data_IF_447735125752
#
_entry.id   IF_447735125752
#
_cell.length_a   1.000
_cell.length_b   1.000
_cell.length_c   1.000
_cell.angle_alpha   90.00
_cell.angle_beta   90.00
_cell.angle_gamma   90.00
#
_symmetry.space_group_name_H-M   'P 1'
#
loop_
_entity.id
_entity.type
_entity.pdbx_description
1 polymer ?
#
# COMPACT_ATOMS: atom_id res chain seq x y z
N UNK A 1 -31.43 64.64 27.58
CA UNK A 1 -32.64 64.14 26.16
C UNK A 1 -31.76 62.79 25.56
N UNK A 2 -31.56 61.77 25.80
CA UNK A 2 -31.27 60.63 25.81
C UNK A 2 -32.07 60.04 24.16
N UNK A 3 -31.89 59.70 23.23
CA UNK A 3 -31.96 59.01 21.85
C UNK A 3 -31.50 57.98 21.58
N UNK A 4 -31.09 56.70 21.54
CA UNK A 4 -31.61 55.28 21.02
C UNK A 4 -31.15 55.23 20.02
N UNK A 5 -29.99 54.73 19.93
CA UNK A 5 -28.97 53.75 19.01
C UNK A 5 -29.63 52.60 19.21
N UNK A 6 -30.37 51.65 17.87
CA UNK A 6 -31.09 51.00 17.41
C UNK A 6 -29.94 49.71 16.77
N UNK A 7 -29.56 48.81 16.89
CA UNK A 7 -29.09 47.39 16.64
C UNK A 7 -29.40 46.99 15.18
N UNK A 8 -28.63 46.50 14.45
CA UNK A 8 -28.82 45.51 13.43
C UNK A 8 -27.53 45.16 12.71
N UNK A 9 -26.34 44.18 12.97
CA UNK A 9 -26.54 43.28 11.80
C UNK A 9 -26.62 43.01 10.47
N UNK A 10 -25.26 43.11 10.10
CA UNK A 10 -25.02 41.71 9.88
C UNK A 10 -22.85 41.61 9.87
N UNK A 11 -22.48 40.97 10.93
CA UNK A 11 -21.12 40.04 10.70
C UNK A 11 -21.20 38.90 9.38
N UNK A 12 -21.24 39.07 8.10
CA UNK A 12 -20.99 38.17 7.19
C UNK A 12 -19.36 37.41 7.70
N UNK A 13 -19.14 36.46 8.45
CA UNK A 13 -17.93 35.34 8.70
C UNK A 13 -17.58 35.47 7.54
N UNK A 14 -16.50 35.72 6.01
CA UNK A 14 -16.06 34.95 5.66
C UNK A 14 -14.72 34.28 5.86
N UNK A 15 -15.45 33.37 6.42
CA UNK A 15 -13.97 32.28 6.58
C UNK A 15 -12.57 32.90 5.50
N UNK A 16 -12.03 33.64 4.69
CA UNK A 16 -10.91 33.41 4.45
C UNK A 16 -10.22 31.93 4.34
N UNK A 17 -10.36 31.35 2.75
CA UNK A 17 -9.88 30.47 3.04
C UNK A 17 -8.29 30.43 2.38
N UNK A 18 -7.47 30.42 3.58
CA UNK A 18 -6.03 30.54 3.08
C UNK A 18 -5.79 29.28 1.59
N UNK A 19 -5.45 29.34 0.72
CA UNK A 19 -5.21 28.95 -0.05
C UNK A 19 -3.88 28.47 0.65
N UNK A 20 -3.66 26.83 1.08
CA UNK A 20 -2.09 26.14 0.92
C UNK A 20 -1.28 26.02 -0.59
N UNK A 21 -1.21 27.60 -0.96
CA UNK A 21 -0.11 27.71 -1.98
C UNK A 21 1.35 28.50 -1.30
N UNK A 22 1.91 27.85 -0.41
CA UNK A 22 3.25 27.90 -0.22
C UNK A 22 3.74 27.84 -1.72
N UNK A 23 3.63 28.69 -2.34
CA UNK A 23 4.33 28.50 -3.67
C UNK A 23 5.79 27.71 -3.90
N UNK A 24 5.90 26.47 -3.57
CA UNK A 24 6.44 25.38 -3.77
C UNK A 24 5.20 24.32 -5.13
N UNK A 25 6.67 24.49 -6.10
CA UNK A 25 5.97 24.01 -7.23
C UNK A 25 5.70 21.75 -7.14
N UNK A 26 4.34 21.26 -7.39
CA UNK A 26 4.57 20.09 -6.92
C UNK A 26 5.80 19.56 -7.15
N UNK A 27 5.70 18.01 -6.88
CA UNK A 27 6.96 17.29 -6.57
C UNK A 27 6.91 16.48 -7.84
N UNK A 28 7.70 16.94 -9.24
CA UNK A 28 8.17 16.90 -10.19
C UNK A 28 9.49 16.29 -10.36
N UNK A 29 9.60 15.83 -12.15
CA UNK A 29 10.97 15.69 -12.50
C UNK A 29 10.71 15.25 -13.97
N UNK A 30 10.56 16.61 -14.77
CA UNK A 30 10.43 16.52 -16.48
C UNK A 30 11.31 15.76 -16.82
N UNK A 31 12.68 16.01 -16.73
CA UNK A 31 13.43 15.38 -17.60
C UNK A 31 13.88 13.76 -17.01
N UNK A 32 13.51 13.50 -16.12
CA UNK A 32 13.47 11.81 -16.11
C UNK A 32 11.80 11.11 -17.16
N UNK A 33 10.93 11.76 -16.99
CA UNK A 33 9.67 11.60 -17.59
C UNK A 33 10.03 11.79 -19.29
N UNK A 34 10.76 13.00 -19.42
CA UNK A 34 10.98 12.71 -21.10
C UNK A 34 11.89 11.79 -21.58
N UNK A 35 13.23 11.15 -20.56
CA UNK A 35 14.24 10.04 -20.60
C UNK A 35 13.54 8.94 -20.70
N UNK A 36 12.13 9.07 -19.71
CA UNK A 36 11.73 7.28 -19.90
C UNK A 36 11.06 7.30 -20.90
N UNK A 37 10.17 7.94 -21.34
CA UNK A 37 9.31 8.35 -22.70
C UNK A 37 9.74 8.07 -23.96
N UNK A 38 11.02 8.31 -24.53
CA UNK A 38 11.96 8.37 -25.57
C UNK A 38 12.62 7.28 -25.19
N UNK A 39 13.20 6.53 -24.18
CA UNK A 39 13.95 4.96 -23.76
C UNK A 39 12.79 3.70 -24.35
N UNK A 40 11.63 4.08 -24.34
CA UNK A 40 10.35 2.73 -24.41
C UNK A 40 10.22 2.98 -26.00
N UNK A 41 10.24 4.27 -26.23
CA UNK A 41 10.16 4.15 -27.97
C UNK A 41 11.79 4.09 -28.90
N UNK A 42 12.69 3.66 -28.08
CA UNK A 42 14.28 3.53 -28.60
C UNK A 42 14.25 1.85 -28.37
N UNK A 43 13.88 1.56 -27.25
CA UNK A 43 13.92 0.13 -26.94
C UNK A 43 12.52 -1.02 -26.58
N UNK A 44 12.43 -1.66 -27.60
CA UNK A 44 11.27 -3.23 -27.74
C UNK A 44 10.88 -3.49 -26.25
N UNK A 45 12.20 -3.57 -25.95
CA UNK A 45 11.64 -4.38 -24.70
C UNK A 45 11.94 -3.72 -23.12
N UNK A 46 11.73 -2.53 -23.69
CA UNK A 46 12.40 -1.01 -22.07
C UNK A 46 10.83 -1.24 -21.22
N UNK A 47 9.48 -1.29 -22.04
CA UNK A 47 8.54 -1.00 -21.56
C UNK A 47 8.09 -2.50 -20.60
N UNK A 48 8.49 -3.12 -20.77
CA UNK A 48 8.25 -4.35 -19.81
C UNK A 48 8.85 -4.09 -18.37
N UNK A 49 9.65 -3.77 -18.35
CA UNK A 49 10.46 -2.91 -17.06
C UNK A 49 9.44 -2.08 -16.44
N UNK A 50 8.74 -0.93 -17.27
CA UNK A 50 8.15 0.22 -16.73
C UNK A 50 6.77 -0.16 -16.32
N UNK A 51 6.03 -1.07 -17.36
CA UNK A 51 4.39 -0.76 -17.56
C UNK A 51 4.27 -1.39 -15.65
N UNK A 52 4.91 -2.19 -14.96
CA UNK A 52 4.24 -2.25 -13.53
C UNK A 52 4.60 -1.50 -12.71
N UNK A 53 5.50 -0.52 -13.14
CA UNK A 53 6.07 0.97 -11.84
C UNK A 53 5.16 1.49 -12.22
N UNK A 54 5.05 2.54 -13.39
CA UNK A 54 3.79 3.66 -13.86
C UNK A 54 2.73 3.60 -14.43
N UNK A 55 1.95 4.38 -13.91
CA UNK A 55 0.32 4.47 -14.93
C UNK A 55 0.57 5.74 -15.95
N UNK A 56 -0.44 5.99 -15.83
CA UNK A 56 -0.52 7.64 -17.14
C UNK A 56 -0.69 8.90 -16.20
N UNK A 57 -1.13 7.83 -14.88
CA UNK A 57 -1.17 9.36 -13.56
C UNK A 57 -0.02 9.46 -13.22
N UNK A 58 1.23 8.75 -13.14
CA UNK A 58 2.60 8.98 -12.73
C UNK A 58 3.18 10.12 -13.44
N UNK A 59 2.94 10.64 -14.55
CA UNK A 59 3.40 11.41 -15.19
C UNK A 59 3.10 13.31 -14.91
N UNK A 60 3.87 14.08 -14.41
CA UNK A 60 3.36 15.49 -14.01
C UNK A 60 3.10 16.27 -15.35
N UNK A 61 3.49 15.91 -16.48
CA UNK A 61 3.28 16.55 -17.80
C UNK A 61 1.85 16.06 -18.21
N UNK A 62 0.91 16.34 -18.71
CA UNK A 62 -0.17 15.93 -19.30
C UNK A 62 0.11 15.57 -20.75
N UNK A 63 0.71 16.06 -21.73
CA UNK A 63 1.19 15.33 -22.55
C UNK A 63 1.79 14.22 -22.67
N UNK A 64 2.96 13.99 -21.24
CA UNK A 64 3.37 12.90 -21.13
C UNK A 64 2.43 12.05 -20.58
N UNK A 65 1.32 11.90 -19.81
CA UNK A 65 0.20 11.24 -19.69
C UNK A 65 -0.24 10.32 -20.81
N UNK A 66 -0.68 11.75 -21.86
CA UNK A 66 -1.31 10.98 -22.98
C UNK A 66 -0.05 10.04 -23.67
N UNK A 67 0.68 10.75 -24.06
CA UNK A 67 2.04 10.15 -25.24
C UNK A 67 2.11 7.95 -24.06
N UNK A 68 2.46 8.37 -22.78
CA UNK A 68 2.39 7.08 -22.04
C UNK A 68 1.27 6.04 -22.09
N UNK A 69 -0.09 6.96 -21.80
CA UNK A 69 -1.69 6.07 -22.52
C UNK A 69 -1.51 5.81 -23.69
N UNK A 70 -0.91 6.21 -24.70
CA UNK A 70 -0.73 5.84 -25.82
C UNK A 70 0.41 4.49 -26.18
N UNK A 71 1.39 4.90 -25.63
CA UNK A 71 2.01 3.40 -25.65
C UNK A 71 1.55 2.18 -24.77
N UNK A 72 0.91 2.01 -23.61
CA UNK A 72 0.25 1.47 -22.80
C UNK A 72 -0.79 0.28 -23.76
N UNK A 73 -1.51 1.68 -24.39
CA UNK A 73 -2.72 1.09 -25.76
C UNK A 73 -1.96 -0.16 -26.62
N UNK A 74 -1.15 0.13 -27.17
CA UNK A 74 -0.07 -0.43 -28.02
C UNK A 74 0.42 -1.15 -27.57
N UNK A 75 0.74 -1.69 -26.57
CA UNK A 75 1.50 -3.01 -25.45
C UNK A 75 0.59 -3.95 -25.16
N UNK A 76 -1.10 -3.11 -24.89
CA UNK A 76 -1.72 -3.81 -24.17
C UNK A 76 -2.17 -4.75 -25.46
N UNK A 77 -2.63 -4.25 -26.93
CA UNK A 77 -2.98 -4.85 -28.27
C UNK A 77 -1.85 -5.42 -29.18
N UNK A 78 -0.70 -5.58 -28.06
CA UNK A 78 0.54 -6.84 -28.69
C UNK A 78 1.04 -6.09 -30.24
N UNK A 79 1.15 -4.51 -30.05
CA UNK A 79 1.60 -3.83 -31.39
C UNK A 79 2.81 -3.49 -31.06
N UNK A 80 4.01 -3.19 -31.93
CA UNK A 80 5.28 -2.68 -31.66
C UNK A 80 5.00 -1.18 -31.39
N UNK A 81 5.94 -0.97 -30.64
CA UNK A 81 6.38 0.32 -29.67
C UNK A 81 7.59 1.19 -30.30
N UNK A 82 6.92 1.84 -31.21
CA UNK A 82 8.24 3.19 -31.48
C UNK A 82 7.92 4.41 -31.50
N UNK A 83 8.36 5.12 -32.39
CA UNK A 83 7.55 6.46 -32.14
C UNK A 83 6.54 6.74 -33.77
N UNK A 84 6.65 6.16 -34.65
CA UNK A 84 5.88 6.21 -35.59
C UNK A 84 4.71 5.81 -35.38
N UNK A 85 4.84 4.06 -34.70
CA UNK A 85 3.29 3.43 -34.12
C UNK A 85 2.44 4.53 -32.92
N UNK A 86 3.63 5.40 -32.35
CA UNK A 86 3.04 6.12 -30.56
C UNK A 86 2.37 7.56 -31.43
N UNK A 87 3.02 8.32 -32.34
CA UNK A 87 2.37 8.67 -33.43
C UNK A 87 1.09 9.03 -33.99
N UNK A 88 1.47 7.69 -34.52
CA UNK A 88 0.12 7.07 -35.65
C UNK A 88 -1.30 6.68 -34.02
N UNK A 89 -1.11 6.04 -33.18
CA UNK A 89 -1.81 6.35 -32.36
C UNK A 89 -2.63 7.62 -31.86
N UNK A 90 -1.62 7.99 -31.13
CA UNK A 90 -2.58 9.64 -30.79
C UNK A 90 -2.80 10.43 -32.14
N UNK A 91 -2.33 10.15 -33.31
CA UNK A 91 -3.22 11.12 -34.21
C UNK A 91 -4.39 9.84 -34.57
N UNK A 92 -4.47 8.95 -34.32
CA UNK A 92 -5.89 7.90 -34.32
C UNK A 92 -7.07 8.63 -33.08
N UNK A 93 -6.24 8.69 -31.81
CA UNK A 93 -6.88 9.34 -30.62
C UNK A 93 -7.22 10.82 -31.04
N UNK A 94 -6.85 11.45 -31.74
CA UNK A 94 -7.02 12.83 -32.08
C UNK A 94 -6.34 13.76 -30.83
N UNK A 95 -5.41 13.33 -30.30
CA UNK A 95 -4.63 13.80 -29.25
C UNK A 95 -3.01 14.44 -29.62
N UNK A 96 -2.33 14.03 -30.98
CA UNK A 96 -1.36 14.52 -31.12
C UNK A 96 -1.10 15.81 -31.32
N UNK A 97 -2.21 16.96 -31.45
CA UNK A 97 -1.73 18.16 -31.51
C UNK A 97 -1.67 18.29 -29.71
N UNK A 98 -2.57 18.28 -28.83
CA UNK A 98 -2.19 18.49 -27.80
C UNK A 98 -1.01 18.15 -26.81
N UNK A 99 -0.47 17.01 -27.65
CA UNK A 99 1.45 16.26 -27.27
C UNK A 99 2.28 17.15 -27.53
N UNK A 100 1.82 18.52 -28.53
CA UNK A 100 3.15 19.08 -29.00
C UNK A 100 3.20 18.62 -30.84
N UNK A 101 2.61 17.74 -31.04
CA UNK A 101 2.82 17.18 -32.61
C UNK A 101 3.95 16.06 -32.72
N UNK A 102 3.98 15.86 -33.96
CA UNK A 102 5.17 14.74 -34.33
C UNK A 102 6.30 14.84 -33.89
N UNK A 103 6.68 16.61 -33.78
CA UNK A 103 8.43 16.58 -33.57
C UNK A 103 8.26 16.65 -32.16
N UNK A 104 7.61 17.05 -31.43
CA UNK A 104 8.03 16.56 -29.89
C UNK A 104 7.93 15.01 -29.35
N UNK A 105 7.14 14.52 -30.39
CA UNK A 105 7.70 13.06 -29.98
C UNK A 105 8.86 12.65 -30.22
N UNK A 106 9.28 13.01 -31.41
CA UNK A 106 10.62 13.01 -31.97
C UNK A 106 11.86 13.73 -31.15
N UNK A 107 11.72 14.38 -30.45
CA UNK A 107 12.38 14.74 -29.67
C UNK A 107 12.57 14.10 -28.34
N UNK A 108 11.64 13.87 -27.78
CA UNK A 108 11.65 13.04 -26.67
C UNK A 108 12.96 11.53 -26.56
N UNK A 109 12.69 11.27 -27.92
CA UNK A 109 13.77 10.14 -28.12
C UNK A 109 15.03 10.59 -28.48
N UNK A 110 15.36 11.85 -28.75
CA UNK A 110 17.02 12.49 -28.90
C UNK A 110 17.23 12.64 -27.82
N UNK A 111 16.67 12.65 -26.51
CA UNK A 111 16.78 13.28 -24.89
C UNK A 111 17.76 12.06 -24.08
N UNK A 112 17.49 10.48 -25.21
CA UNK A 112 18.11 9.75 -24.40
C UNK A 112 19.27 9.53 -24.78
N UNK A 113 20.10 9.15 -23.97
CA UNK A 113 21.94 8.75 -24.05
C UNK A 113 22.04 7.06 -23.88
N UNK A 114 21.16 6.37 -22.63
CA UNK A 114 20.90 5.12 -22.42
C UNK A 114 19.90 4.84 -21.73
N UNK A 115 19.06 3.40 -21.58
CA UNK A 115 18.10 2.87 -21.33
C UNK A 115 18.38 2.18 -19.59
N UNK A 116 19.71 1.50 -19.70
CA UNK A 116 19.98 0.95 -18.88
C UNK A 116 20.15 1.35 -17.71
N UNK A 117 19.04 1.76 -17.07
CA UNK A 117 18.74 2.14 -15.78
C UNK A 117 17.42 2.70 -15.89
N UNK A 118 16.14 2.79 -17.40
CA UNK A 118 15.27 2.71 -17.37
C UNK A 118 14.29 2.60 -16.09
N UNK A 119 14.49 1.38 -15.15
CA UNK A 119 13.77 0.94 -14.37
C UNK A 119 13.86 2.25 -12.77
N UNK A 120 15.57 2.56 -12.87
CA UNK A 120 15.73 3.31 -11.63
C UNK A 120 14.91 4.87 -11.98
N UNK A 121 14.81 5.11 -13.36
CA UNK A 121 14.10 6.10 -14.04
C UNK A 121 12.59 5.96 -13.40
N UNK A 122 12.25 5.29 -13.55
CA UNK A 122 10.50 4.85 -13.87
C UNK A 122 10.44 4.64 -11.87
N UNK A 123 11.92 4.20 -11.32
CA UNK A 123 10.84 4.58 -9.67
C UNK A 123 10.87 5.92 -9.40
N UNK A 124 12.17 6.82 -9.60
CA UNK A 124 11.97 7.87 -9.43
C UNK A 124 10.82 8.40 -9.71
N UNK A 125 10.19 8.77 -11.14
CA UNK A 125 8.93 9.30 -11.34
C UNK A 125 7.87 9.19 -10.35
N UNK A 126 7.78 7.54 -10.07
CA UNK A 126 6.73 6.84 -9.03
C UNK A 126 6.74 7.69 -7.71
N UNK A 127 7.88 7.72 -7.31
CA UNK A 127 8.19 8.25 -6.21
C UNK A 127 7.72 9.57 -5.79
N UNK A 128 7.77 11.10 -7.05
CA UNK A 128 7.49 12.16 -7.29
C UNK A 128 5.64 11.93 -7.51
N UNK A 129 4.99 10.71 -8.05
CA UNK A 129 3.60 10.81 -7.90
C UNK A 129 3.27 10.49 -7.02
N UNK A 130 3.65 9.61 -5.99
CA UNK A 130 3.15 9.46 -4.48
C UNK A 130 3.47 10.55 -3.66
N UNK A 131 4.08 11.33 -3.89
CA UNK A 131 4.38 12.89 -2.98
C UNK A 131 3.22 13.66 -3.87
N UNK A 132 3.26 13.86 -4.54
CA UNK A 132 1.51 14.77 -5.35
C UNK A 132 0.43 13.78 -4.69
N UNK A 133 0.18 12.51 -4.88
CA UNK A 133 -0.92 12.23 -3.89
C UNK A 133 -1.10 12.24 -2.71
N UNK A 134 0.12 12.28 -1.75
CA UNK A 134 0.09 12.80 -0.65
C UNK A 134 -0.23 13.94 0.15
N UNK A 135 0.23 14.86 -1.14
CA UNK A 135 -0.05 16.33 -1.02
C UNK A 135 -2.12 16.83 -1.50
N UNK A 136 -2.49 15.72 -2.44
CA UNK A 136 -3.77 15.45 -2.94
C UNK A 136 -4.62 15.40 -1.82
N UNK A 137 -4.42 13.75 -0.99
CA UNK A 137 -5.26 13.64 -0.03
C UNK A 137 -4.99 14.34 1.33
N UNK A 138 -3.86 15.02 1.62
CA UNK A 138 -3.86 15.85 2.95
C UNK A 138 -4.81 16.58 2.59
N UNK A 139 -4.92 17.64 1.34
CA UNK A 139 -5.86 18.89 1.17
C UNK A 139 -7.14 18.35 1.18
N UNK A 140 -7.52 17.44 0.38
CA UNK A 140 -8.89 16.86 1.00
C UNK A 140 -9.31 16.61 2.34
N UNK A 141 -8.67 15.65 2.87
CA UNK A 141 -8.74 15.83 4.51
C UNK A 141 -9.17 16.87 5.15
N UNK A 142 -7.69 18.14 4.43
CA UNK A 142 -7.94 19.27 5.45
C UNK A 142 -8.87 19.51 5.06
N UNK A 143 -9.76 19.88 3.99
CA UNK A 143 -11.19 20.62 3.52
C UNK A 143 -12.39 19.58 4.05
N UNK A 144 -11.94 18.20 4.79
CA UNK A 144 -13.11 17.78 5.45
C UNK A 144 -13.33 17.88 6.67
N UNK A 145 -11.99 18.48 7.51
CA UNK A 145 -11.60 18.72 8.71
C UNK A 145 -12.20 20.25 9.09
N UNK A 146 -12.25 20.94 8.06
CA UNK A 146 -12.62 22.27 8.42
C UNK A 146 -14.14 22.28 8.07
N UNK A 147 -14.93 20.96 7.52
CA UNK A 147 -16.25 20.94 7.26
C UNK A 147 -17.18 20.36 8.47
N UNK A 148 -17.27 21.53 10.09
CA UNK A 148 -18.60 21.30 10.95
C UNK A 148 -19.43 19.79 10.43
N UNK A 149 -20.02 19.71 8.96
CA UNK A 149 -21.25 19.01 8.65
C UNK A 149 -20.66 17.45 9.13
N UNK A 150 -19.10 17.05 8.96
CA UNK A 150 -18.69 16.25 8.71
C UNK A 150 -18.50 15.37 10.29
N UNK A 151 -18.85 13.97 10.64
CA UNK A 151 -18.52 13.22 11.27
C UNK A 151 -17.58 13.01 11.79
N UNK A 152 -16.47 13.41 12.81
CA UNK A 152 -15.22 12.61 12.85
C UNK A 152 -14.31 10.93 12.70
N UNK A 153 -15.74 10.44 12.97
CA UNK A 153 -15.14 8.83 12.67
C UNK A 153 -15.12 8.60 11.21
N UNK A 154 -16.60 9.19 10.45
CA UNK A 154 -15.91 9.18 8.92
C UNK A 154 -14.83 9.96 8.43
N UNK A 155 -14.78 11.04 9.29
CA UNK A 155 -13.09 11.83 8.60
C UNK A 155 -12.03 10.69 8.93
N UNK A 156 -12.16 10.08 10.01
CA UNK A 156 -11.31 9.07 9.99
C UNK A 156 -10.90 8.12 9.42
N UNK A 157 -11.88 7.13 9.44
CA UNK A 157 -12.37 6.22 8.56
C UNK A 157 -12.15 6.53 7.10
N UNK A 158 -12.14 7.58 6.20
CA UNK A 158 -11.83 8.64 4.90
C UNK A 158 -10.01 8.45 4.87
N UNK A 159 -10.21 9.03 5.75
CA UNK A 159 -8.39 8.99 5.86
C UNK A 159 -7.45 8.30 5.93
N UNK A 160 -8.01 7.08 6.35
CA UNK A 160 -7.69 5.63 6.27
C UNK A 160 -7.57 5.19 5.45
N UNK A 161 -8.36 5.30 4.78
CA UNK A 161 -8.70 4.41 3.07
C UNK A 161 -8.16 4.69 2.32
N UNK A 162 -7.88 6.20 2.46
CA UNK A 162 -7.14 6.89 1.46
C UNK A 162 -5.72 6.84 1.34
N UNK A 163 -5.08 6.58 2.17
CA UNK A 163 -3.87 6.69 3.20
C UNK A 163 -3.43 4.87 2.35
N UNK A 164 -4.31 4.38 2.60
CA UNK A 164 -3.90 2.90 2.25
C UNK A 164 -4.21 3.01 0.89
N UNK A 165 -4.80 3.41 -0.45
CA UNK A 165 -4.78 3.34 -1.75
C UNK A 165 -3.72 3.74 -1.89
N UNK A 166 -2.88 4.46 -1.35
CA UNK A 166 -1.51 5.25 -1.97
C UNK A 166 -0.38 3.53 -1.76
N UNK A 167 -0.50 3.08 -0.55
CA UNK A 167 0.15 2.21 -0.14
C UNK A 167 0.14 0.88 -0.90
N UNK A 168 -1.27 0.08 -1.39
CA UNK A 168 -1.60 -0.67 -1.97
C UNK A 168 -1.31 -0.68 -3.92
N UNK A 169 -1.42 0.41 -4.23
CA UNK A 169 -0.44 1.07 -5.46
C UNK A 169 0.24 0.72 -5.57
N UNK A 170 1.70 0.32 -4.50
CA UNK A 170 2.80 0.47 -4.26
C UNK A 170 3.55 -1.02 -4.18
N UNK A 171 2.73 -1.86 -3.75
CA UNK A 171 3.25 -3.55 -3.54
C UNK A 171 2.55 -3.66 -4.63
N UNK A 172 3.38 -3.72 -6.01
CA UNK A 172 3.18 -4.86 -6.59
C UNK A 172 4.26 -6.05 -6.51
N UNK A 173 4.44 -7.03 -6.94
CA UNK A 173 5.29 -8.44 -5.96
C UNK A 173 6.35 -8.25 -6.79
N UNK A 174 7.27 -7.70 -6.18
CA UNK A 174 9.06 -7.73 -6.20
C UNK A 174 9.23 -9.58 -6.57
N UNK A 175 9.26 -10.04 -8.11
CA UNK A 175 9.82 -10.80 -8.41
C UNK A 175 11.30 -11.22 -7.92
N UNK A 176 11.31 -12.01 -6.90
CA UNK A 176 12.77 -11.90 -5.97
C UNK A 176 13.68 -13.39 -7.10
N UNK A 177 15.24 -12.92 -7.63
CA UNK A 177 15.83 -13.85 -8.08
C UNK A 177 16.08 -14.82 -7.09
N UNK A 178 15.24 -16.39 -7.73
CA UNK A 178 15.87 -17.86 -6.81
C UNK A 178 17.32 -17.98 -5.77
N UNK A 179 18.33 -17.18 -6.59
CA UNK A 179 19.99 -17.99 -6.35
C UNK A 179 19.74 -16.84 -4.43
N UNK A 180 19.03 -15.81 -4.72
CA UNK A 180 18.91 -15.08 -3.18
C UNK A 180 18.28 -15.72 -2.49
N UNK A 181 16.86 -16.11 -2.88
CA UNK A 181 16.10 -17.12 -1.60
C UNK A 181 17.24 -18.30 -1.43
N UNK A 182 17.57 -19.01 -2.04
CA UNK A 182 18.70 -19.92 -1.71
C UNK A 182 19.34 -19.88 -0.44
N UNK A 183 20.40 -18.47 -0.79
CA UNK A 183 20.94 -18.41 0.25
C UNK A 183 20.28 -18.20 1.40
N UNK A 184 19.30 -17.26 1.55
CA UNK A 184 18.26 -17.30 2.63
C UNK A 184 17.60 -18.58 2.99
N UNK A 185 17.33 -19.46 2.38
CA UNK A 185 16.74 -20.70 2.61
C UNK A 185 17.31 -21.65 3.43
N UNK A 186 19.18 -21.88 2.98
CA UNK A 186 19.84 -22.32 3.71
C UNK A 186 20.33 -21.91 4.87
N UNK A 187 20.44 -20.28 5.02
CA UNK A 187 20.73 -19.64 6.84
C UNK A 187 19.56 -20.16 7.41
N UNK A 188 18.08 -20.45 7.07
CA UNK A 188 17.17 -20.48 8.10
C UNK A 188 17.38 -22.13 8.17
N UNK A 189 18.01 -22.91 7.41
CA UNK A 189 18.01 -24.91 7.74
C UNK A 189 19.46 -24.71 8.59
N UNK A 190 20.03 -24.04 8.56
CA UNK A 190 21.35 -23.99 9.51
C UNK A 190 21.10 -23.22 11.14
N UNK A 191 20.02 -22.01 10.79
CA UNK A 191 19.57 -21.39 12.00
C UNK A 191 18.50 -22.52 12.79
N UNK A 192 17.72 -23.39 12.01
CA UNK A 192 17.36 -24.31 12.52
C UNK A 192 17.91 -25.63 13.12
N UNK A 193 18.89 -26.20 12.29
CA UNK A 193 19.43 -27.22 12.92
C UNK A 193 20.95 -26.95 14.25
N UNK A 194 20.68 -25.72 14.54
CA UNK A 194 21.72 -25.40 16.05
C UNK A 194 20.69 -25.24 17.17
N UNK A 195 19.65 -25.39 16.93
CA UNK A 195 18.25 -25.69 18.17
C UNK A 195 18.28 -26.86 19.10
N UNK A 196 18.62 -26.78 20.40
CA UNK A 196 18.36 -27.93 20.97
C UNK A 196 16.60 -28.42 20.68
N UNK A 197 16.19 -27.28 21.25
CA UNK A 197 14.47 -27.95 20.59
C UNK A 197 14.25 -27.88 19.47
N UNK A 198 14.08 -29.18 19.12
CA UNK A 198 14.03 -29.73 17.79
C UNK A 198 12.56 -29.24 16.75
N UNK A 199 11.85 -27.61 18.06
CA UNK A 199 11.13 -27.20 17.24
C UNK A 199 11.12 -25.45 16.33
N UNK A 200 11.03 -25.91 15.26
CA UNK A 200 11.26 -24.87 14.31
C UNK A 200 10.73 -23.50 14.56
N UNK A 201 9.24 -23.56 14.46
CA UNK A 201 7.63 -22.96 14.98
C UNK A 201 7.69 -22.59 16.17
N UNK A 202 6.05 -21.76 16.38
CA UNK A 202 6.03 -21.57 17.93
C UNK A 202 5.63 -22.41 18.40
N UNK A 203 5.52 -23.40 19.59
CA UNK A 203 5.46 -24.17 20.34
C UNK A 203 3.70 -24.05 20.77
N UNK A 204 2.64 -25.05 20.66
CA UNK A 204 1.64 -24.89 21.09
C UNK A 204 1.11 -24.91 22.61
N UNK A 205 2.37 -26.06 22.87
CA UNK A 205 2.98 -26.37 24.46
C UNK A 205 1.64 -28.00 24.11
N UNK A 206 0.71 -28.29 23.38
CA UNK A 206 0.50 -29.63 23.50
C UNK A 206 1.87 -30.57 22.70
N UNK A 207 2.81 -31.65 23.46
CA UNK A 207 3.75 -32.00 22.67
C UNK A 207 3.75 -32.35 21.99
N UNK A 208 2.50 -33.80 21.70
CA UNK A 208 2.20 -34.46 20.39
C UNK A 208 1.47 -33.62 19.09
N UNK A 209 1.04 -32.49 19.43
CA UNK A 209 0.72 -32.00 18.05
C UNK A 209 1.89 -31.09 17.56
N UNK A 210 2.62 -30.91 18.55
CA UNK A 210 3.89 -30.10 18.12
C UNK A 210 5.28 -30.96 17.84
N UNK A 211 4.98 -32.08 17.91
CA UNK A 211 5.64 -33.18 17.31
C UNK A 211 5.18 -33.84 15.95
N UNK A 212 4.21 -33.49 15.78
CA UNK A 212 3.26 -33.44 14.75
C UNK A 212 3.41 -32.50 13.27
N UNK A 213 3.54 -30.79 13.99
CA UNK A 213 3.36 -29.47 13.43
C UNK A 213 4.86 -28.97 13.47
N UNK A 214 5.87 -29.24 14.29
CA UNK A 214 6.93 -28.82 14.35
C UNK A 214 6.82 -27.48 15.04
N UNK A 215 5.75 -27.42 15.50
CA UNK A 215 5.29 -26.11 15.99
C UNK A 215 4.56 -25.20 14.76
N UNK A 216 4.32 -24.19 15.02
CA UNK A 216 3.51 -22.81 13.71
C UNK A 216 4.27 -22.39 13.48
N UNK A 217 4.26 -22.37 11.92
CA UNK A 217 5.40 -21.98 11.15
C UNK A 217 4.53 -20.48 10.95
N UNK A 218 5.43 -19.29 11.20
CA UNK A 218 5.81 -17.85 10.39
C UNK A 218 4.69 -18.33 8.66
N UNK A 219 3.96 -17.29 8.78
CA UNK A 219 3.25 -17.33 7.10
C UNK A 219 2.02 -17.96 7.06
N UNK A 220 2.14 -19.16 8.32
CA UNK A 220 0.91 -19.89 8.10
C UNK A 220 -0.77 -19.83 8.46
N UNK A 221 -1.96 -20.08 7.93
CA UNK A 221 -2.90 -19.44 8.32
C UNK A 221 -3.66 -21.43 8.94
N UNK A 222 -3.62 -21.19 10.20
CA UNK A 222 -3.63 -22.43 10.43
C UNK A 222 -5.48 -22.21 10.98
N UNK A 223 -6.55 -23.13 10.44
CA UNK A 223 -7.86 -23.02 10.84
C UNK A 223 -7.80 -24.12 11.52
N UNK A 224 -8.85 -23.83 12.90
CA UNK A 224 -9.44 -24.61 13.79
C UNK A 224 -10.86 -24.88 13.75
N UNK A 225 -11.74 -25.95 13.54
CA UNK A 225 -13.23 -25.72 13.32
C UNK A 225 -13.18 -27.01 13.79
N UNK A 226 -14.43 -26.26 14.76
CA UNK A 226 -15.31 -27.42 15.85
C UNK A 226 -16.47 -27.26 15.58
N UNK A 227 -17.33 -28.18 16.10
CA UNK A 227 -18.87 -27.95 15.99
C UNK A 227 -19.24 -27.09 17.82
N UNK A 228 -20.45 -26.79 17.86
CA UNK A 228 -20.41 -25.72 18.85
C UNK A 228 -20.53 -26.43 20.55
N UNK A 229 -20.30 -26.07 21.72
CA UNK A 229 -19.94 -26.84 22.77
C UNK A 229 -18.73 -27.83 22.74
N UNK A 230 -17.97 -28.37 21.02
CA UNK A 230 -16.68 -29.03 21.66
C UNK A 230 -15.19 -28.41 22.14
N UNK A 231 -15.36 -27.35 22.84
CA UNK A 231 -14.24 -26.95 23.42
C UNK A 231 -12.79 -25.86 22.50
N UNK A 232 -13.47 -25.89 21.32
CA UNK A 232 -12.75 -24.83 20.59
C UNK A 232 -12.15 -23.81 21.00
N UNK A 233 -12.83 -23.31 21.79
CA UNK A 233 -12.39 -21.59 22.41
C UNK A 233 -11.44 -22.08 23.35
N UNK A 234 -12.04 -23.28 24.24
CA UNK A 234 -10.74 -23.58 25.50
C UNK A 234 -9.79 -23.99 25.19
N UNK A 235 -9.71 -25.14 23.62
CA UNK A 235 -8.24 -25.35 23.16
C UNK A 235 -7.28 -24.01 22.97
N UNK A 236 -8.08 -22.97 21.88
CA UNK A 236 -7.12 -21.86 21.40
C UNK A 236 -6.63 -21.01 22.80
N UNK A 237 -7.78 -20.90 23.75
CA UNK A 237 -6.77 -20.15 25.23
C UNK A 237 -5.84 -21.10 25.67
N UNK A 238 -6.05 -22.28 26.22
CA UNK A 238 -4.62 -22.86 26.38
C UNK A 238 -3.68 -22.83 25.25
N UNK A 239 -3.89 -22.94 24.06
CA UNK A 239 -2.41 -22.81 23.00
C UNK A 239 -1.94 -21.58 23.64
N UNK A 240 -2.65 -20.61 23.57
CA UNK A 240 -2.17 -19.01 23.41
C UNK A 240 -2.05 -18.99 24.79
N UNK A 241 -2.01 -19.51 26.28
CA UNK A 241 -2.00 -19.29 27.29
C UNK A 241 -0.46 -20.14 27.59
N UNK A 242 0.22 -20.98 26.67
CA UNK A 242 1.07 -21.77 26.76
C UNK A 242 2.34 -21.24 26.10
N UNK A 243 2.21 -20.68 25.04
CA UNK A 243 2.88 -19.80 24.10
C UNK A 243 2.99 -18.15 24.71
N UNK A 244 2.37 -17.89 25.79
CA UNK A 244 2.42 -16.82 26.35
C UNK A 244 3.18 -16.79 27.61
N UNK A 245 2.75 -17.73 28.16
CA UNK A 245 3.64 -17.87 29.45
C UNK A 245 4.29 -18.95 29.56
N UNK A 246 4.91 -20.06 28.87
CA UNK A 246 5.76 -20.84 29.20
C UNK A 246 6.88 -20.45 28.03
N UNK A 247 6.65 -20.30 26.93
CA UNK A 247 7.23 -19.68 25.37
C UNK A 247 7.55 -18.42 25.33
N UNK A 248 6.99 -17.49 26.58
CA UNK A 248 7.25 -16.13 26.14
C UNK A 248 6.97 -15.24 25.03
N UNK A 249 6.25 -16.01 24.23
CA UNK A 249 5.32 -15.43 22.71
C UNK A 249 4.42 -14.06 23.16
N UNK A 250 4.53 -13.22 22.46
CA UNK A 250 3.50 -12.17 22.40
C UNK A 250 2.22 -12.82 21.68
N UNK A 251 1.45 -13.02 21.78
CA UNK A 251 -0.28 -13.67 21.78
C UNK A 251 -1.22 -12.32 21.40
N UNK A 252 -1.70 -12.20 20.38
CA UNK A 252 -3.17 -11.17 20.15
C UNK A 252 -4.23 -12.35 20.08
N UNK A 253 -4.95 -11.43 20.62
CA UNK A 253 -6.21 -12.59 20.49
C UNK A 253 -7.87 -11.70 20.43
N UNK A 254 -8.46 -11.85 18.99
CA UNK A 254 -9.57 -11.57 18.62
C UNK A 254 -11.04 -12.54 18.84
N UNK A 255 -11.39 -11.77 19.54
CA UNK A 255 -13.20 -12.76 20.11
C UNK A 255 -14.32 -11.62 19.39
N UNK A 256 -15.11 -12.45 18.58
CA UNK A 256 -16.39 -11.89 17.83
C UNK A 256 -17.78 -12.63 18.58
N UNK A 257 -17.43 -13.50 19.76
CA UNK A 257 -18.80 -14.30 20.18
C UNK A 257 -18.12 -14.02 22.31
N UNK A 258 -17.43 -14.13 22.48
CA UNK A 258 -17.29 -13.85 24.09
C UNK A 258 -16.47 -12.15 24.08
N UNK A 259 -16.84 -12.02 25.34
CA UNK A 259 -16.57 -10.84 25.93
C UNK A 259 -14.68 -10.69 26.37
N UNK A 260 -14.30 -9.69 26.04
CA UNK A 260 -12.68 -9.90 26.66
C UNK A 260 -12.82 -10.30 28.35
N UNK A 261 -13.48 -9.70 29.40
CA UNK A 261 -13.95 -10.06 30.78
C UNK A 261 -13.99 -11.71 30.86
N UNK A 262 -14.81 -12.35 30.01
CA UNK A 262 -15.06 -13.53 30.22
C UNK A 262 -14.11 -14.26 29.00
N UNK A 263 -13.09 -13.90 28.56
CA UNK A 263 -11.74 -14.97 27.97
C UNK A 263 -10.94 -14.64 29.30
N UNK A 264 -10.77 -13.56 29.67
CA UNK A 264 -10.15 -13.44 31.07
C UNK A 264 -9.96 -13.74 32.26
N UNK A 265 -11.34 -14.46 32.55
CA UNK A 265 -11.64 -15.02 33.46
C UNK A 265 -11.11 -16.61 33.50
N UNK A 266 -11.46 -17.04 31.91
CA UNK A 266 -11.14 -18.17 31.65
C UNK A 266 -9.53 -18.50 31.54
N UNK A 267 -8.89 -17.36 31.39
CA UNK A 267 -7.46 -17.70 31.35
C UNK A 267 -6.95 -17.67 32.58
N UNK A 268 -7.35 -17.03 33.41
CA UNK A 268 -7.36 -17.21 35.00
C UNK A 268 -7.46 -18.26 35.77
N UNK A 269 -8.79 -18.54 35.49
CA UNK A 269 -9.43 -20.33 35.68
C UNK A 269 -8.17 -21.44 35.50
N UNK A 270 -7.73 -21.56 33.79
CA UNK A 270 -6.84 -21.81 33.14
C UNK A 270 -5.81 -22.04 34.36
N UNK A 271 -5.30 -20.87 34.66
CA UNK A 271 -3.27 -20.52 35.17
C UNK A 271 -4.14 -21.15 36.44
N UNK A 272 -4.87 -21.17 37.69
CA UNK A 272 -5.00 -21.18 38.62
C UNK A 272 -5.59 -22.26 39.24
N UNK A 273 -5.85 -23.14 38.35
CA UNK A 273 -6.90 -24.61 38.46
C UNK A 273 -8.52 -24.47 39.32
N UNK A 274 -8.83 -22.96 39.57
CA UNK A 274 -9.80 -22.28 39.95
C UNK A 274 -11.35 -22.88 39.00
N UNK A 275 -12.18 -23.76 39.43
CA UNK A 275 -13.42 -23.79 38.96
C UNK A 275 -13.77 -22.11 38.06
N UNK A 276 -14.49 -22.45 36.43
CA UNK A 276 -14.76 -21.27 36.41
C UNK A 276 -16.49 -21.12 36.91
N UNK A 277 -16.89 -21.89 37.98
CA UNK A 277 -18.38 -21.80 38.54
C UNK A 277 -18.02 -21.02 40.00
N UNK A 278 -16.66 -20.88 40.28
CA UNK A 278 -16.05 -19.79 41.20
C UNK A 278 -15.87 -18.19 40.94
N UNK A 279 -15.51 -18.35 39.60
CA UNK A 279 -15.35 -16.89 39.04
C UNK A 279 -16.35 -16.12 38.12
#
# INVERSE_FOLDING_TARGET
MAKSAKSKTDRASGATVLPIDLGKMPPQNIELEEVVLGAIMLEKDAIVSVIDILSPASFYVEAHQKIYKAIVDLFTTDRPIDILTVTEELKRQGTLDEVGGAYYVAQLTSRVATSANIEIHARLIQQKYIQRELIRISSEIQTKAYDESVDVNDLLDFSEAQLFEIVQGNIKKESVPINLLISEAIKQIEEAGKREDHLSGVPSGFTKLDNMTLGWQNSDLIIVAARPSMGKTAFVLSMARNMAVEYKRSVAIFSLEMSSMQLVNRLISIESEIPSTAI
#
